data_IF_001409417685
#
_entry.id   IF_001409417685
#
_cell.length_a   1.000
_cell.length_b   1.000
_cell.length_c   1.000
_cell.angle_alpha   90.00
_cell.angle_beta   90.00
_cell.angle_gamma   90.00
#
_symmetry.space_group_name_H-M   'P 1'
#
loop_
_entity.id
_entity.type
_entity.pdbx_description
1 polymer ?
#
# COMPACT_ATOMS: atom_id res chain seq x y z
N UNK A 1 -1.01 15.68 -0.07
CA UNK A 1 -1.25 15.76 -1.52
C UNK A 1 -2.19 14.48 -1.78
N UNK A 2 -2.98 14.34 -2.34
CA UNK A 2 -3.98 13.63 -2.80
C UNK A 2 -3.35 12.65 -3.86
N UNK A 3 -3.54 11.26 -3.20
CA UNK A 3 -3.20 9.85 -4.20
C UNK A 3 -3.79 9.13 -4.69
N UNK A 4 -4.55 8.96 -5.87
CA UNK A 4 -5.79 8.10 -5.99
C UNK A 4 -4.72 7.26 -7.21
N UNK A 5 -4.44 6.25 -6.70
CA UNK A 5 -3.82 4.75 -7.47
C UNK A 5 -4.74 3.87 -8.08
N UNK A 6 -4.57 2.61 -8.67
CA UNK A 6 -5.30 2.38 -9.05
C UNK A 6 -6.33 1.09 -7.97
N UNK A 7 -5.65 0.90 -6.84
CA UNK A 7 -6.09 -0.06 -5.99
C UNK A 7 -6.34 0.74 -4.66
N UNK A 8 -5.22 1.69 -4.12
CA UNK A 8 -4.88 2.42 -2.85
C UNK A 8 -5.22 3.65 -3.42
N UNK A 9 -5.86 4.12 -2.14
CA UNK A 9 -6.07 6.05 -2.32
C UNK A 9 -5.95 6.65 -0.95
N UNK A 10 -4.91 7.64 -0.90
CA UNK A 10 -4.87 7.96 0.58
C UNK A 10 -4.09 9.67 0.22
N UNK A 11 -3.76 10.55 1.01
CA UNK A 11 -2.62 11.70 1.11
C UNK A 11 -1.24 11.53 1.49
N UNK A 12 -0.51 12.20 0.91
CA UNK A 12 0.76 12.76 1.39
C UNK A 12 1.05 13.61 2.15
N UNK A 13 1.22 13.39 3.60
CA UNK A 13 1.96 14.44 4.26
C UNK A 13 3.18 14.61 3.98
N UNK A 14 3.53 15.56 3.44
CA UNK A 14 5.06 16.02 3.58
C UNK A 14 5.07 17.15 4.99
N UNK A 15 4.53 17.50 5.08
CA UNK A 15 4.77 17.72 6.57
C UNK A 15 5.89 16.80 8.17
N UNK A 16 4.73 15.65 7.85
CA UNK A 16 5.23 14.17 8.50
C UNK A 16 6.44 12.94 7.64
N UNK A 17 6.37 13.46 6.39
CA UNK A 17 6.59 12.61 5.59
C UNK A 17 6.32 11.25 5.47
N UNK A 18 5.11 11.20 5.74
CA UNK A 18 3.81 9.99 6.15
C UNK A 18 2.97 10.10 4.56
N UNK A 19 2.56 8.94 4.72
CA UNK A 19 1.53 8.37 3.57
C UNK A 19 0.09 7.93 4.09
N UNK A 20 -1.24 8.39 4.51
CA UNK A 20 -2.41 8.49 5.19
C UNK A 20 -2.97 7.27 3.93
N UNK A 21 -3.05 5.83 3.87
CA UNK A 21 -4.00 5.59 3.50
C UNK A 21 -5.39 5.46 3.82
N UNK A 22 -6.39 6.25 3.15
CA UNK A 22 -8.01 5.82 3.37
C UNK A 22 -8.64 4.86 2.47
N UNK A 23 -7.73 4.36 1.83
CA UNK A 23 -8.56 3.17 0.78
C UNK A 23 -7.92 2.12 0.54
N UNK A 24 -8.48 0.82 0.28
CA UNK A 24 -7.64 -0.37 -0.57
C UNK A 24 -8.25 -1.27 -1.15
N UNK A 25 -8.55 -1.44 -1.65
CA UNK A 25 -9.68 -2.07 -2.92
C UNK A 25 -10.97 -1.54 -2.63
N UNK A 26 -12.09 -1.90 -2.22
CA UNK A 26 -13.34 -1.35 -1.64
C UNK A 26 -13.14 -1.05 0.04
N UNK A 27 -12.23 -1.44 0.41
CA UNK A 27 -12.19 -0.92 2.03
C UNK A 27 -11.93 0.25 2.57
N UNK A 28 -12.66 0.82 2.65
CA UNK A 28 -12.22 1.98 3.90
C UNK A 28 -11.07 1.66 4.42
N UNK A 29 -10.36 2.10 4.91
CA UNK A 29 -9.03 2.49 6.11
C UNK A 29 -8.36 3.60 6.17
N UNK A 30 -7.95 3.47 7.74
CA UNK A 30 -7.15 4.69 8.12
C UNK A 30 -5.77 3.99 8.49
N UNK A 31 -4.88 4.63 7.92
CA UNK A 31 -3.59 3.96 8.26
C UNK A 31 -2.54 4.66 7.62
N UNK A 32 -1.65 4.93 8.97
CA UNK A 32 -0.53 6.41 8.09
C UNK A 32 0.74 4.98 7.95
N UNK A 33 1.63 5.66 7.11
CA UNK A 33 2.57 4.46 6.97
C UNK A 33 3.72 5.55 6.82
N UNK A 34 4.42 5.22 7.55
CA UNK A 34 5.82 6.32 6.86
C UNK A 34 6.97 5.75 5.70
N UNK A 35 8.19 5.82 5.40
CA UNK A 35 8.59 5.22 4.98
C UNK A 35 9.00 3.66 4.90
N UNK A 36 9.60 3.42 5.89
CA UNK A 36 10.32 1.89 6.37
C UNK A 36 8.78 1.00 6.93
N UNK A 37 7.54 1.54 6.73
CA UNK A 37 6.54 0.32 6.82
C UNK A 37 5.90 0.00 5.53
N UNK A 38 5.95 1.56 4.60
CA UNK A 38 5.87 1.40 3.01
C UNK A 38 6.88 0.65 2.42
N UNK A 39 8.07 0.74 2.54
CA UNK A 39 9.13 -0.43 1.44
C UNK A 39 9.14 -1.54 2.63
N UNK A 40 8.98 -2.02 3.81
CA UNK A 40 8.64 -3.16 4.30
C UNK A 40 7.07 -4.04 3.09
N UNK A 41 5.96 -3.20 3.40
CA UNK A 41 4.67 -3.78 2.55
C UNK A 41 5.69 -3.80 0.93
N UNK A 42 6.17 -3.04 0.42
CA UNK A 42 6.25 -3.04 -0.97
C UNK A 42 7.57 -4.17 -1.20
N UNK A 43 8.40 -4.76 -0.52
CA UNK A 43 9.22 -5.59 -0.74
C UNK A 43 8.88 -7.03 0.17
N UNK A 44 7.90 -7.22 0.55
CA UNK A 44 7.02 -8.30 1.36
C UNK A 44 6.13 -8.42 -0.37
N UNK A 45 5.40 -7.54 -0.89
CA UNK A 45 4.37 -7.81 -2.03
C UNK A 45 5.33 -8.21 -3.17
N UNK A 46 6.73 -7.73 -3.29
CA UNK A 46 7.26 -7.90 -4.48
C UNK A 46 8.36 -9.39 -4.12
N UNK A 47 8.69 -9.71 -3.16
CA UNK A 47 8.54 -11.09 -2.91
C UNK A 47 8.15 -12.57 -3.17
N UNK A 48 6.69 -12.17 -3.53
CA UNK A 48 5.89 -13.19 -3.03
C UNK A 48 4.72 -12.84 -4.31
N UNK A 49 5.34 -11.80 -5.25
CA UNK A 49 4.04 -11.00 -6.05
C UNK A 49 3.58 -12.37 -7.48
N UNK A 50 4.53 -13.66 -7.78
CA UNK A 50 4.49 -14.71 -8.62
C UNK A 50 3.82 -15.64 -7.71
N UNK A 51 2.93 -15.62 -6.50
CA UNK A 51 1.77 -16.79 -6.23
C UNK A 51 0.97 -16.68 -6.78
N UNK A 52 0.34 -17.52 -7.09
CA UNK A 52 -1.18 -18.07 -7.67
C UNK A 52 -2.12 -17.71 -6.94
N UNK A 53 -2.02 -17.85 -5.43
CA UNK A 53 -2.89 -17.79 -4.55
C UNK A 53 -3.30 -16.29 -4.21
N UNK A 54 -2.19 -15.51 -4.37
CA UNK A 54 -2.43 -14.22 -4.05
C UNK A 54 -2.11 -14.54 -2.22
N UNK A 55 -2.01 -13.03 -2.18
CA UNK A 55 -1.64 -12.58 -0.75
C UNK A 55 -2.26 -12.24 0.41
N UNK A 56 -1.86 -12.22 1.19
CA UNK A 56 -2.83 -11.56 2.28
C UNK A 56 -2.18 -10.75 3.23
N UNK A 57 -2.34 -9.48 3.07
CA UNK A 57 -1.92 -8.38 3.83
C UNK A 57 -2.42 -7.50 4.81
N UNK A 58 -1.89 -7.85 6.10
CA UNK A 58 -2.32 -7.04 7.51
C UNK A 58 -1.53 -5.87 7.47
N UNK A 59 -2.92 -4.60 6.87
CA UNK A 59 -2.74 -3.32 7.01
C UNK A 59 -3.15 -2.66 8.61
N UNK A 60 -1.91 -2.19 9.23
CA UNK A 60 -2.11 -1.58 10.15
C UNK A 60 -2.34 -2.45 11.56
N UNK A 61 -2.50 -2.96 12.64
CA UNK A 61 -2.63 -4.15 13.89
C UNK A 61 -4.06 -5.03 13.58
N UNK A 62 -4.85 -4.63 13.15
CA UNK A 62 -6.34 -4.71 12.51
C UNK A 62 -7.02 -5.41 11.91
N UNK A 63 -6.46 -5.16 10.23
CA UNK A 63 -7.43 -5.56 9.04
C UNK A 63 -6.20 -6.38 8.22
N UNK A 64 -6.77 -7.60 7.88
CA UNK A 64 -6.64 -8.42 6.70
C UNK A 64 -6.67 -8.33 5.76
N UNK A 65 -5.84 -7.81 4.03
CA UNK A 65 -6.38 -7.39 3.43
C UNK A 65 -6.20 -8.79 2.38
N UNK A 66 -7.00 -9.59 1.42
CA UNK A 66 -6.37 -10.38 0.71
C UNK A 66 -6.35 -9.75 -0.68
N UNK A 67 -5.50 -9.89 -1.23
CA UNK A 67 -5.45 -9.29 -2.76
C UNK A 67 -4.99 -10.89 -3.77
N UNK A 68 -5.24 -10.94 -5.20
CA UNK A 68 -5.05 -11.57 -5.65
C UNK A 68 -3.45 -10.98 -6.54
N UNK A 69 -3.45 -11.96 -6.95
CA UNK A 69 -2.01 -11.62 -8.23
C UNK A 69 -1.73 -10.35 -8.30
N UNK A 70 -3.12 -9.86 -9.36
CA UNK A 70 -2.81 -8.76 -9.89
C UNK A 70 -3.52 -7.01 -8.84
N UNK A 71 -4.31 -7.86 -8.42
CA UNK A 71 -4.06 -6.47 -6.82
C UNK A 71 -2.74 -6.36 -6.24
N UNK A 72 -2.16 -7.50 -6.00
CA UNK A 72 -0.50 -7.54 -6.02
C UNK A 72 0.14 -6.61 -6.62
N UNK A 73 0.00 -6.97 -7.69
CA UNK A 73 0.51 -6.10 -8.83
C UNK A 73 0.04 -4.82 -8.52
N UNK A 74 -1.01 -4.43 -8.54
CA UNK A 74 -1.83 -2.91 -8.95
C UNK A 74 -0.97 -2.16 -7.55
N UNK A 75 -0.65 -3.12 -6.42
CA UNK A 75 -1.05 -2.56 -4.99
C UNK A 75 0.63 -2.02 -5.01
N UNK A 76 1.85 -3.10 -5.46
CA UNK A 76 3.13 -2.59 -5.85
C UNK A 76 3.25 -1.28 -6.45
N UNK A 77 2.60 -1.28 -7.67
CA UNK A 77 2.69 -0.13 -8.82
C UNK A 77 2.67 1.16 -8.11
N UNK A 78 1.34 1.13 -7.27
CA UNK A 78 0.87 2.20 -6.43
C UNK A 78 1.88 2.94 -5.21
N UNK A 79 2.50 1.82 -4.78
CA UNK A 79 3.07 1.82 -3.83
C UNK A 79 4.63 2.60 -4.08
N UNK A 80 5.04 2.09 -5.34
CA UNK A 80 6.43 2.46 -6.04
C UNK A 80 6.45 4.15 -6.54
N UNK A 81 4.36 4.46 -6.52
CA UNK A 81 4.72 5.62 -6.86
C UNK A 81 4.62 6.78 -6.07
N UNK A 82 4.13 6.38 -4.56
CA UNK A 82 4.32 6.60 -3.12
C UNK A 82 5.74 6.92 -2.60
N UNK A 83 6.37 5.56 -3.21
CA UNK A 83 8.20 6.04 -2.63
C UNK A 83 8.68 7.08 -2.95
N UNK A 84 8.30 6.92 -4.10
CA UNK A 84 9.15 8.60 -5.19
C UNK A 84 8.64 9.86 -4.70
N UNK A 85 7.99 9.81 -3.23
CA UNK A 85 7.36 11.05 -2.65
C UNK A 85 7.91 11.50 -1.38
N UNK A 86 8.46 10.21 -0.62
CA UNK A 86 9.08 10.58 0.31
C UNK A 86 10.84 10.89 0.18
N UNK A 87 11.20 11.75 1.12
CA UNK A 87 12.30 12.43 1.02
C UNK A 87 13.41 11.67 1.68
#
# INVERSE_FOLDING_TARGET
MDVNGKIIRGEFDHINDEFVLNQVKHFTTQSTLNKDQLDTIYDYLNNHKDEEDGQILTLNEQMLVRLSQEESSQFIEDLNQIRDLYQ
#
